data_IF_977333635666
#
_entry.id   IF_977333635666
#
_cell.length_a   1.000
_cell.length_b   1.000
_cell.length_c   1.000
_cell.angle_alpha   90.00
_cell.angle_beta   90.00
_cell.angle_gamma   90.00
#
_symmetry.space_group_name_H-M   'P 1'
#
loop_
_entity.id
_entity.type
_entity.pdbx_description
1 polymer ?
#
# COMPACT_ATOMS: atom_id res chain seq x y z
N UNK A 1 -32.76 -34.80 -48.64
CA UNK A 1 -31.54 -35.18 -48.59
C UNK A 1 -30.98 -33.41 -48.27
N UNK A 2 -31.75 -32.37 -48.43
CA UNK A 2 -30.79 -31.48 -48.13
C UNK A 2 -30.27 -30.93 -47.46
N UNK A 3 -31.32 -30.92 -46.19
CA UNK A 3 -31.14 -30.68 -44.88
C UNK A 3 -30.10 -31.45 -43.67
N UNK A 4 -29.80 -32.73 -44.10
CA UNK A 4 -28.47 -33.30 -43.25
C UNK A 4 -27.30 -32.70 -44.06
N UNK A 5 -27.41 -32.68 -45.77
CA UNK A 5 -26.20 -31.86 -45.81
C UNK A 5 -25.34 -30.76 -46.02
N UNK A 6 -26.83 -29.99 -45.04
CA UNK A 6 -25.97 -28.14 -44.45
C UNK A 6 -25.82 -28.80 -43.06
N UNK A 7 -25.98 -29.76 -42.35
CA UNK A 7 -26.39 -29.95 -40.85
C UNK A 7 -24.30 -30.44 -40.77
N UNK A 8 -24.35 -31.93 -41.56
CA UNK A 8 -22.57 -32.49 -41.60
C UNK A 8 -22.12 -31.24 -42.28
N UNK A 9 -22.07 -30.34 -42.99
CA UNK A 9 -21.28 -29.40 -43.30
C UNK A 9 -21.01 -28.01 -42.47
N UNK A 10 -22.15 -28.13 -41.48
CA UNK A 10 -21.96 -26.72 -40.30
C UNK A 10 -21.15 -27.45 -39.77
N UNK A 11 -21.33 -28.95 -39.10
CA UNK A 11 -20.69 -29.57 -37.94
C UNK A 11 -18.99 -29.51 -38.48
N UNK A 12 -18.62 -29.90 -39.81
CA UNK A 12 -17.07 -29.91 -39.90
C UNK A 12 -16.85 -28.84 -40.01
N UNK A 13 -17.32 -27.26 -40.56
CA UNK A 13 -16.81 -26.15 -40.60
C UNK A 13 -16.54 -25.37 -38.95
N UNK A 14 -17.67 -26.13 -37.95
CA UNK A 14 -17.37 -25.64 -36.19
C UNK A 14 -16.48 -26.23 -36.14
N UNK A 15 -15.81 -27.37 -36.62
CA UNK A 15 -14.72 -28.06 -35.73
C UNK A 15 -13.62 -27.77 -36.14
N UNK A 16 -13.46 -27.25 -37.28
CA UNK A 16 -11.93 -26.84 -38.54
C UNK A 16 -12.22 -25.83 -37.70
N UNK A 17 -13.29 -24.32 -37.33
CA UNK A 17 -13.04 -23.23 -36.61
C UNK A 17 -12.43 -23.25 -34.95
N UNK A 18 -13.08 -23.95 -34.36
CA UNK A 18 -12.51 -24.66 -33.19
C UNK A 18 -10.86 -25.17 -32.98
N UNK A 19 -10.98 -25.96 -34.41
CA UNK A 19 -9.26 -26.78 -34.32
C UNK A 19 -8.36 -25.40 -34.79
N UNK A 20 -9.04 -24.59 -35.34
CA UNK A 20 -7.77 -23.74 -35.72
C UNK A 20 -7.61 -22.40 -34.71
N UNK A 21 -8.75 -22.39 -33.98
CA UNK A 21 -8.48 -21.42 -32.92
C UNK A 21 -7.58 -21.64 -31.74
N UNK A 22 -7.99 -23.11 -31.20
CA UNK A 22 -6.71 -23.67 -30.41
C UNK A 22 -5.60 -23.87 -31.09
N UNK A 23 -5.32 -23.61 -31.88
CA UNK A 23 -4.10 -23.93 -32.72
C UNK A 23 -3.46 -22.60 -32.02
N UNK A 24 -4.05 -21.76 -32.94
CA UNK A 24 -3.34 -20.31 -32.54
C UNK A 24 -3.42 -19.80 -31.24
N UNK A 25 -4.51 -20.39 -30.12
CA UNK A 25 -4.14 -20.33 -28.80
C UNK A 25 -2.97 -20.85 -28.19
N UNK A 26 -2.90 -22.27 -28.31
CA UNK A 26 -1.68 -22.94 -28.49
C UNK A 26 -0.52 -22.28 -28.97
N UNK A 27 -0.36 -21.76 -30.10
CA UNK A 27 0.98 -21.05 -30.35
C UNK A 27 1.20 -19.89 -30.01
N UNK A 28 0.37 -19.22 -29.35
CA UNK A 28 0.31 -17.63 -28.65
C UNK A 28 0.64 -17.58 -27.40
N UNK A 29 0.50 -18.99 -26.73
CA UNK A 29 0.90 -19.58 -25.14
C UNK A 29 2.56 -19.95 -25.80
N UNK A 30 2.57 -20.68 -26.54
CA UNK A 30 3.78 -21.23 -26.97
C UNK A 30 5.09 -19.84 -27.68
N UNK A 31 4.65 -18.71 -28.12
CA UNK A 31 5.37 -17.59 -28.58
C UNK A 31 5.46 -16.86 -27.14
N UNK A 32 4.68 -16.83 -25.94
CA UNK A 32 4.73 -16.31 -25.16
C UNK A 32 5.69 -16.77 -23.87
N UNK A 33 5.53 -18.27 -23.88
CA UNK A 33 6.70 -18.68 -23.23
C UNK A 33 7.88 -18.86 -23.65
N UNK A 34 8.03 -18.95 -24.64
CA UNK A 34 9.63 -18.80 -25.62
C UNK A 34 10.00 -17.53 -25.36
N UNK A 35 9.16 -16.28 -25.55
CA UNK A 35 10.04 -14.99 -25.46
C UNK A 35 10.07 -14.40 -24.09
N UNK A 36 9.29 -15.34 -23.13
CA UNK A 36 8.88 -15.39 -21.41
C UNK A 36 10.72 -16.08 -21.22
N UNK A 37 10.94 -17.20 -21.78
CA UNK A 37 12.12 -17.39 -21.50
C UNK A 37 13.07 -16.88 -22.38
N UNK A 38 13.38 -16.01 -23.32
CA UNK A 38 14.34 -15.22 -24.21
C UNK A 38 14.51 -13.79 -23.46
N UNK A 39 13.64 -13.71 -22.95
CA UNK A 39 13.84 -12.03 -21.65
C UNK A 39 14.25 -12.04 -21.13
N UNK A 40 13.52 -13.53 -19.91
CA UNK A 40 13.51 -13.51 -18.16
C UNK A 40 15.15 -13.64 -18.10
N UNK A 41 16.32 -14.15 -18.90
CA UNK A 41 17.70 -13.84 -18.92
C UNK A 41 18.24 -12.93 -18.62
N UNK A 42 17.78 -12.17 -19.75
CA UNK A 42 18.05 -10.85 -19.98
C UNK A 42 17.24 -9.58 -18.96
N UNK A 43 16.42 -9.68 -18.31
CA UNK A 43 16.18 -9.01 -17.08
C UNK A 43 17.31 -9.22 -15.78
N UNK A 44 16.98 -10.74 -15.50
CA UNK A 44 17.59 -11.33 -14.34
C UNK A 44 19.51 -11.21 -14.54
N UNK A 45 19.95 -11.33 -15.65
CA UNK A 45 21.46 -11.03 -15.51
C UNK A 45 21.79 -9.73 -15.80
N UNK A 46 20.97 -8.87 -15.70
CA UNK A 46 21.85 -7.41 -15.64
C UNK A 46 22.38 -7.24 -14.04
N UNK A 47 23.29 -7.71 -13.61
CA UNK A 47 23.82 -7.86 -12.22
C UNK A 47 23.56 -5.79 -12.41
N UNK A 48 22.84 -5.13 -11.26
CA UNK A 48 22.91 -4.11 -11.53
C UNK A 48 24.52 -3.51 -11.08
N UNK A 49 25.11 -2.26 -11.81
CA UNK A 49 26.17 -2.21 -11.17
C UNK A 49 26.56 -1.76 -9.92
N UNK A 50 28.04 -2.46 -9.14
CA UNK A 50 28.36 -2.15 -7.72
C UNK A 50 28.17 -1.14 -7.43
N UNK A 51 26.96 -0.72 -6.78
CA UNK A 51 26.90 0.70 -5.65
C UNK A 51 27.61 0.85 -4.78
N UNK A 52 28.14 2.13 -4.60
CA UNK A 52 28.73 2.56 -3.63
C UNK A 52 28.08 2.49 -2.22
N UNK A 53 27.10 1.62 -2.31
CA UNK A 53 26.13 1.21 -1.19
C UNK A 53 26.50 0.09 -0.74
N UNK A 54 27.07 -0.65 -1.56
CA UNK A 54 27.64 -2.15 -1.32
C UNK A 54 28.84 -2.06 -0.96
N UNK A 55 29.86 -0.94 -0.61
CA UNK A 55 30.94 -0.58 0.04
C UNK A 55 30.82 -0.71 1.61
N UNK A 56 29.38 -0.41 2.03
CA UNK A 56 29.30 0.44 3.68
C UNK A 56 29.16 -0.98 4.11
N UNK A 57 29.21 -0.74 5.80
CA UNK A 57 29.13 -1.90 6.68
C UNK A 57 27.53 -2.45 6.49
N UNK A 58 27.68 -3.85 6.71
CA UNK A 58 26.21 -4.31 5.87
C UNK A 58 25.73 -5.18 7.48
N UNK A 59 24.40 -4.78 7.40
CA UNK A 59 23.75 -5.71 8.97
C UNK A 59 22.74 -6.71 8.35
N UNK A 60 22.33 -7.41 8.70
CA UNK A 60 20.91 -8.20 7.73
C UNK A 60 20.64 -8.39 9.31
N UNK A 61 18.81 -8.75 9.07
CA UNK A 61 18.14 -9.00 10.33
C UNK A 61 16.70 -9.20 9.86
N UNK A 62 16.16 -10.54 10.36
CA UNK A 62 14.44 -10.95 10.17
C UNK A 62 13.79 -10.10 11.37
N UNK A 63 14.09 -10.20 12.35
CA UNK A 63 12.60 -9.97 13.35
C UNK A 63 13.67 -8.86 14.43
N UNK A 64 14.97 -8.85 14.75
CA UNK A 64 15.35 -7.90 15.56
C UNK A 64 15.73 -6.65 15.05
N UNK A 65 15.34 -5.41 14.63
CA UNK A 65 15.78 -4.48 13.77
C UNK A 65 16.30 -3.38 14.84
N UNK A 66 16.00 -3.48 16.16
CA UNK A 66 16.54 -2.49 16.90
C UNK A 66 17.85 -3.18 17.45
N UNK A 67 17.76 -4.45 17.91
CA UNK A 67 19.29 -4.70 18.51
C UNK A 67 19.79 -4.48 17.55
N UNK A 68 20.38 -4.81 16.06
CA UNK A 68 20.91 -4.40 14.88
C UNK A 68 21.09 -2.93 14.67
N UNK A 69 20.54 -2.19 14.97
CA UNK A 69 20.54 -0.74 14.60
C UNK A 69 21.84 -0.34 15.90
N UNK A 70 21.61 -0.54 17.28
CA UNK A 70 22.24 -0.35 18.20
C UNK A 70 23.98 -0.72 18.11
N UNK A 71 23.93 -2.13 17.59
CA UNK A 71 25.38 -2.76 17.11
C UNK A 71 25.64 -1.64 15.74
N UNK A 72 24.93 -1.36 14.87
CA UNK A 72 25.27 -1.03 13.77
C UNK A 72 26.00 0.44 14.55
N UNK A 73 25.42 1.27 15.37
CA UNK A 73 25.88 2.83 16.08
C UNK A 73 26.66 2.26 16.67
N UNK A 74 27.03 1.36 17.58
CA UNK A 74 28.38 1.37 18.16
C UNK A 74 29.42 0.94 17.46
N UNK A 75 29.31 0.21 16.16
CA UNK A 75 30.72 -0.13 15.54
C UNK A 75 30.46 0.92 14.28
N UNK A 76 29.58 2.14 13.72
CA UNK A 76 29.87 3.08 13.51
C UNK A 76 29.43 4.23 13.82
N UNK A 77 29.37 4.97 14.59
CA UNK A 77 28.84 5.84 15.34
C UNK A 77 28.72 7.02 14.49
N UNK A 78 29.44 7.34 13.23
CA UNK A 78 29.73 8.68 12.76
C UNK A 78 29.96 7.88 11.08
N UNK A 79 29.12 7.40 10.95
CA UNK A 79 29.46 6.16 9.14
C UNK A 79 28.12 6.11 8.80
N UNK A 80 27.81 6.02 7.89
CA UNK A 80 26.76 5.44 7.45
C UNK A 80 26.56 3.91 7.12
N UNK A 81 25.38 3.32 7.01
CA UNK A 81 25.94 1.49 7.44
C UNK A 81 24.43 1.19 6.35
N UNK A 82 24.74 0.01 6.04
CA UNK A 82 23.42 -0.52 5.39
C UNK A 82 22.50 -1.82 6.34
N UNK A 83 21.16 -1.88 6.74
CA UNK A 83 20.76 -2.45 6.97
C UNK A 83 19.90 -2.78 6.33
N UNK A 84 19.91 -4.78 5.81
CA UNK A 84 19.02 -5.01 4.93
C UNK A 84 17.75 -6.11 6.35
N UNK A 85 16.43 -6.35 5.85
CA UNK A 85 15.87 -6.25 6.63
C UNK A 85 14.69 -7.28 5.57
N UNK A 86 13.61 -7.59 5.74
CA UNK A 86 12.80 -9.13 4.87
C UNK A 86 12.25 -7.91 4.06
N UNK A 87 12.74 -7.98 2.89
CA UNK A 87 12.40 -7.48 1.23
C UNK A 87 12.56 -5.65 1.46
N UNK A 88 13.16 -5.18 2.02
CA UNK A 88 13.86 -3.77 2.21
C UNK A 88 15.02 -3.28 2.95
N UNK A 89 15.70 -2.58 2.04
CA UNK A 89 17.27 -2.16 2.32
C UNK A 89 17.39 -0.64 2.58
N UNK A 90 17.78 -0.92 4.13
CA UNK A 90 17.55 0.62 4.25
C UNK A 90 19.26 1.59 4.84
N UNK A 91 19.39 2.61 4.20
CA UNK A 91 20.81 3.24 4.78
C UNK A 91 20.69 3.93 5.93
N UNK A 92 21.18 3.71 6.98
CA UNK A 92 21.21 4.49 8.35
C UNK A 92 22.36 5.32 8.30
N UNK A 93 21.75 6.78 8.67
CA UNK A 93 23.08 7.79 8.63
C UNK A 93 23.35 7.90 10.15
N UNK A 94 24.45 8.79 9.82
CA UNK A 94 24.83 9.35 11.31
C UNK A 94 23.90 10.41 11.61
N UNK A 95 23.89 10.70 13.50
CA UNK A 95 23.14 11.81 13.41
C UNK A 95 23.61 13.41 12.66
N UNK A 96 24.63 13.58 12.98
CA UNK A 96 25.22 14.51 11.92
C UNK A 96 24.93 14.99 10.64
N UNK A 97 24.49 13.94 9.73
CA UNK A 97 23.64 13.96 8.50
C UNK A 97 22.03 14.57 8.71
N UNK A 98 21.81 14.88 9.68
CA UNK A 98 19.99 15.17 9.77
C UNK A 98 19.89 16.66 9.26
N UNK A 99 20.72 17.77 9.48
CA UNK A 99 20.86 19.27 9.33
C UNK A 99 20.84 19.01 8.22
N UNK A 100 21.85 17.91 7.23
CA UNK A 100 21.92 18.15 5.50
C UNK A 100 20.53 17.58 5.18
N UNK A 101 20.59 16.23 5.74
CA UNK A 101 19.27 15.46 4.73
C UNK A 101 17.96 16.99 4.77
N UNK A 102 17.46 17.47 5.86
CA UNK A 102 16.35 18.35 6.41
C UNK A 102 16.83 19.67 5.13
N UNK A 103 17.91 20.31 4.88
CA UNK A 103 17.66 21.37 3.81
C UNK A 103 17.81 20.61 2.53
N UNK A 104 17.78 19.60 2.07
CA UNK A 104 17.52 19.09 0.95
C UNK A 104 16.42 19.10 0.38
N UNK A 105 16.26 19.96 -0.85
CA UNK A 105 14.87 19.58 -1.64
C UNK A 105 14.56 18.33 -2.06
N UNK A 106 13.09 18.46 -2.44
CA UNK A 106 12.06 17.79 -2.48
C UNK A 106 12.37 16.44 -3.71
N UNK A 107 13.38 17.46 -4.33
CA UNK A 107 13.98 16.29 -6.09
C UNK A 107 14.75 15.25 -5.29
N UNK A 108 15.28 15.54 -4.53
CA UNK A 108 16.54 14.40 -3.95
C UNK A 108 16.20 14.27 -2.66
N UNK A 109 15.56 14.06 -1.95
CA UNK A 109 15.01 13.23 -0.39
C UNK A 109 13.50 13.68 -0.96
N UNK A 110 12.70 12.07 -0.94
CA UNK A 110 11.32 12.61 -1.29
C UNK A 110 10.69 11.86 -0.06
N UNK A 111 9.69 11.73 0.98
CA UNK A 111 8.88 11.38 1.73
C UNK A 111 8.29 10.46 0.98
N UNK A 112 7.67 10.91 0.23
CA UNK A 112 6.32 10.67 -0.93
C UNK A 112 7.17 10.01 -1.66
N UNK A 113 8.07 9.94 -2.29
CA UNK A 113 8.37 8.88 -3.19
C UNK A 113 8.68 7.32 -2.14
N UNK A 114 9.57 7.67 -1.07
CA UNK A 114 9.48 6.77 -0.27
C UNK A 114 8.03 5.75 0.40
N UNK A 115 6.99 6.64 0.74
CA UNK A 115 5.83 5.99 0.88
C UNK A 115 5.45 5.49 -0.04
N UNK A 116 5.25 6.13 -1.50
CA UNK A 116 5.12 5.62 -2.69
C UNK A 116 5.36 4.02 -3.43
N UNK A 117 6.88 3.66 -3.14
CA UNK A 117 7.66 2.63 -3.51
C UNK A 117 7.05 1.49 -2.21
N UNK A 118 7.11 1.93 -1.11
CA UNK A 118 7.11 1.04 0.34
C UNK A 118 5.65 0.81 0.32
N UNK A 119 4.95 1.46 0.00
CA UNK A 119 3.34 1.17 0.31
C UNK A 119 2.68 0.64 -0.77
N UNK A 120 3.25 0.84 -1.82
CA UNK A 120 2.80 0.40 -2.92
C UNK A 120 1.52 1.26 -3.79
N UNK A 121 2.05 2.42 -3.40
CA UNK A 121 1.53 3.58 -4.16
C UNK A 121 0.34 3.53 -5.63
N UNK A 122 0.93 2.51 -6.61
CA UNK A 122 0.08 2.44 -8.08
C UNK A 122 -0.89 1.81 -7.05
N UNK A 123 -1.34 0.57 -5.60
CA UNK A 123 -2.56 0.16 -5.54
C UNK A 123 -2.96 1.09 -4.55
N UNK A 124 -2.11 1.36 -3.09
CA UNK A 124 -2.72 1.94 -2.26
C UNK A 124 -3.01 3.21 -2.56
N UNK A 125 -2.62 3.80 -3.03
CA UNK A 125 -2.58 5.69 -3.38
C UNK A 125 -1.77 6.55 -2.32
N UNK A 126 -0.69 5.47 -1.84
CA UNK A 126 0.10 6.51 -0.74
C UNK A 126 1.35 7.05 -1.61
N UNK A 127 1.41 7.79 -1.03
CA UNK A 127 2.60 8.97 -1.75
C UNK A 127 2.12 9.31 -2.95
N UNK A 128 1.19 8.99 -3.56
CA UNK A 128 0.43 9.96 -4.77
C UNK A 128 0.79 11.27 -4.58
N UNK A 129 1.11 11.96 -5.71
CA UNK A 129 1.07 13.36 -5.52
C UNK A 129 -0.44 13.77 -5.21
N UNK A 130 -0.31 15.43 -3.91
CA UNK A 130 -1.73 15.46 -3.55
C UNK A 130 -1.30 16.88 -2.97
N UNK A 131 -1.30 17.82 -3.82
CA UNK A 131 -0.81 19.32 -3.48
C UNK A 131 -1.92 20.14 -2.61
N UNK A 132 -2.91 19.56 -2.88
CA UNK A 132 -4.17 19.98 -1.72
C UNK A 132 -4.33 19.88 -0.31
N UNK A 133 -3.66 18.51 -0.61
CA UNK A 133 -2.98 17.70 0.62
C UNK A 133 -2.26 17.98 1.54
N UNK A 134 -1.20 18.47 0.82
CA UNK A 134 0.65 18.82 1.50
C UNK A 134 0.41 20.07 1.78
N UNK A 135 -0.93 21.63 1.17
CA UNK A 135 -0.66 22.53 1.82
C UNK A 135 -1.77 22.13 2.74
N UNK A 136 -2.62 22.01 3.02
CA UNK A 136 -3.44 21.74 4.36
C UNK A 136 -3.25 21.02 5.44
N UNK A 137 -1.65 20.22 5.22
CA UNK A 137 -1.15 19.45 6.14
C UNK A 137 -0.38 20.75 6.80
N UNK A 138 0.16 21.65 5.68
CA UNK A 138 1.25 22.08 6.08
C UNK A 138 0.99 23.99 6.54
N UNK A 139 -0.67 24.19 6.40
CA UNK A 139 -0.83 25.69 6.68
C UNK A 139 -1.84 25.31 7.43
N UNK A 140 -3.21 24.50 6.96
CA UNK A 140 -4.60 24.58 7.43
C UNK A 140 -4.52 23.77 8.66
N UNK A 141 -4.34 22.94 8.77
CA UNK A 141 -4.13 22.29 10.28
C UNK A 141 -3.43 22.83 11.00
N UNK A 142 -2.85 23.27 11.33
CA UNK A 142 -1.92 24.32 11.65
C UNK A 142 -2.40 25.22 12.52
N UNK A 143 -2.68 26.09 10.92
CA UNK A 143 -3.78 27.14 11.45
C UNK A 143 -5.00 26.94 12.90
N UNK A 144 -5.57 26.01 12.53
CA UNK A 144 -6.69 25.51 12.78
C UNK A 144 -6.53 24.25 13.88
N UNK A 145 -5.52 24.18 14.60
CA UNK A 145 -5.60 23.16 15.69
C UNK A 145 -6.25 23.39 16.34
N UNK A 146 -6.83 24.50 17.42
CA UNK A 146 -7.30 24.75 18.42
C UNK A 146 -8.72 24.51 18.16
N UNK A 147 -9.37 24.49 16.72
CA UNK A 147 -10.61 24.15 16.34
C UNK A 147 -10.56 23.00 16.16
N UNK A 148 -9.40 21.93 15.99
CA UNK A 148 -9.51 20.43 15.52
C UNK A 148 -9.57 19.84 17.06
N UNK A 149 -8.78 20.35 17.76
CA UNK A 149 -8.57 19.74 19.77
C UNK A 149 -10.01 19.98 20.22
N UNK A 150 -10.81 20.80 19.94
CA UNK A 150 -11.92 21.24 20.40
C UNK A 150 -12.90 20.21 19.76
N UNK A 151 -12.93 19.57 18.51
CA UNK A 151 -13.38 18.71 17.91
C UNK A 151 -13.55 17.85 18.71
N UNK A 152 -12.05 17.39 19.06
CA UNK A 152 -11.59 15.73 19.33
C UNK A 152 -12.51 15.69 20.72
N UNK A 153 -12.25 16.96 21.69
CA UNK A 153 -12.72 16.89 22.99
C UNK A 153 -14.79 16.68 22.80
N UNK A 154 -14.93 17.28 21.82
CA UNK A 154 -16.54 17.45 21.98
C UNK A 154 -17.06 15.73 21.20
N UNK A 155 -16.10 14.91 20.88
CA UNK A 155 -16.20 13.91 20.66
C UNK A 155 -16.00 13.02 21.41
N UNK A 156 -15.35 12.69 22.70
CA UNK A 156 -14.31 12.14 23.12
C UNK A 156 -15.38 10.76 24.04
N UNK A 157 -16.69 11.96 24.55
CA UNK A 157 -17.81 11.01 25.35
C UNK A 157 -18.53 9.90 24.40
N UNK A 158 -18.60 10.80 23.24
CA UNK A 158 -19.50 9.92 22.05
C UNK A 158 -18.38 8.23 22.29
N UNK A 159 -17.26 8.52 21.48
CA UNK A 159 -16.27 7.41 21.70
C UNK A 159 -16.40 6.73 22.17
N UNK A 160 -15.88 7.11 23.45
CA UNK A 160 -15.97 6.22 24.92
C UNK A 160 -17.04 5.27 25.65
N UNK A 161 -17.94 6.37 25.49
CA UNK A 161 -19.31 5.32 25.01
C UNK A 161 -19.63 4.06 24.28
N UNK A 162 -19.29 4.36 23.32
CA UNK A 162 -19.43 3.36 22.06
C UNK A 162 -18.70 2.73 21.95
N UNK A 163 -17.60 2.60 22.42
CA UNK A 163 -16.37 1.39 22.00
C UNK A 163 -16.33 0.38 23.63
N UNK A 164 -16.80 1.35 25.06
CA UNK A 164 -16.47 0.64 25.66
C UNK A 164 -18.04 0.87 26.96
N UNK A 165 -18.62 1.63 26.63
CA UNK A 165 -19.88 1.41 26.91
C UNK A 165 -19.99 1.96 28.51
N UNK A 166 -20.78 1.66 29.59
CA UNK A 166 -20.50 1.94 30.96
C UNK A 166 -20.37 0.44 31.38
N UNK A 167 -19.69 -0.27 32.02
CA UNK A 167 -19.46 -1.51 32.25
C UNK A 167 -19.81 -1.38 33.56
N UNK A 168 -20.97 -2.49 34.43
CA UNK A 168 -20.70 -2.36 35.95
C UNK A 168 -19.69 -2.95 36.31
N UNK A 169 -18.84 -4.22 35.72
CA UNK A 169 -17.67 -4.51 36.44
C UNK A 169 -16.32 -4.92 35.42
N UNK A 170 -15.38 -4.80 35.61
CA UNK A 170 -14.40 -5.09 34.93
C UNK A 170 -14.72 -6.35 33.91
N UNK A 171 -14.35 -5.11 32.94
CA UNK A 171 -14.93 -6.50 30.88
C UNK A 171 -13.02 -5.96 30.68
N UNK A 172 -12.65 -7.31 29.71
CA UNK A 172 -11.39 -7.62 28.92
C UNK A 172 -11.78 -6.89 27.90
N UNK A 173 -10.78 -6.01 26.97
CA UNK A 173 -10.75 -5.45 25.87
C UNK A 173 -9.12 -5.38 25.19
N UNK A 174 -9.67 -5.57 23.61
CA UNK A 174 -8.88 -5.88 22.95
C UNK A 174 -8.10 -4.62 22.88
N UNK A 175 -6.44 -4.11 23.63
CA UNK A 175 -6.52 -2.48 23.38
C UNK A 175 -6.32 -2.27 21.84
N UNK A 176 -5.30 -3.16 21.00
CA UNK A 176 -5.14 -2.73 19.85
C UNK A 176 -6.42 -2.61 19.06
N UNK A 177 -7.42 -3.26 18.83
CA UNK A 177 -8.62 -3.01 18.18
C UNK A 177 -9.59 -1.87 18.53
N UNK A 178 -9.45 -1.72 19.88
CA UNK A 178 -10.25 -0.79 20.46
C UNK A 178 -9.53 0.55 20.41
N UNK A 179 -8.46 0.97 19.85
CA UNK A 179 -7.67 2.08 20.30
C UNK A 179 -7.59 2.64 18.45
N UNK A 180 -7.49 1.85 17.65
CA UNK A 180 -7.93 1.62 16.60
C UNK A 180 -9.25 2.19 15.82
N UNK A 181 -10.24 1.56 16.26
CA UNK A 181 -11.79 2.44 16.46
C UNK A 181 -11.55 3.96 17.12
N UNK A 182 -11.25 4.28 18.38
CA UNK A 182 -10.94 5.25 19.28
C UNK A 182 -10.24 6.05 18.16
N UNK A 183 -9.24 5.95 17.07
CA UNK A 183 -8.71 6.95 16.52
C UNK A 183 -9.20 6.69 15.20
N UNK A 184 -10.29 5.93 14.65
CA UNK A 184 -10.50 6.34 13.26
C UNK A 184 -11.64 7.69 13.48
N UNK A 185 -12.60 6.84 14.66
CA UNK A 185 -13.88 8.43 15.03
C UNK A 185 -13.08 9.35 15.88
N UNK A 186 -12.45 9.16 16.45
CA UNK A 186 -11.68 11.02 16.81
C UNK A 186 -11.30 11.81 15.52
N UNK A 187 -10.27 11.13 15.16
CA UNK A 187 -9.50 11.60 13.58
C UNK A 187 -10.76 12.30 12.46
N UNK A 188 -11.91 11.42 12.22
CA UNK A 188 -12.65 11.46 11.71
C UNK A 188 -13.65 12.58 11.82
N UNK A 189 -13.69 12.92 13.19
CA UNK A 189 -14.47 14.45 13.65
C UNK A 189 -14.04 15.34 13.09
N UNK A 190 -12.39 15.35 12.95
CA UNK A 190 -11.67 16.60 12.18
C UNK A 190 -11.83 16.66 11.35
N UNK A 191 -11.78 15.50 10.46
CA UNK A 191 -10.76 15.57 8.36
C UNK A 191 -12.70 15.63 8.07
N UNK A 192 -13.28 14.54 8.31
CA UNK A 192 -14.87 14.91 7.98
C UNK A 192 -16.20 15.08 8.42
N UNK A 193 -16.08 15.57 9.48
CA UNK A 193 -16.91 16.06 10.35
C UNK A 193 -18.26 14.78 10.16
N UNK A 194 -19.48 15.87 10.80
CA UNK A 194 -20.69 14.62 11.09
C UNK A 194 -21.83 15.13 9.81
N UNK A 195 -21.72 14.07 9.49
CA UNK A 195 -22.41 12.98 10.26
C UNK A 195 -21.59 11.64 9.52
N UNK A 196 -20.76 11.78 8.71
CA UNK A 196 -19.71 10.81 8.12
C UNK A 196 -18.53 10.31 9.27
N UNK A 197 -18.36 10.97 9.93
CA UNK A 197 -17.35 10.39 11.44
C UNK A 197 -17.69 9.49 12.07
N UNK A 198 -19.05 9.54 12.08
CA UNK A 198 -19.75 8.20 12.74
C UNK A 198 -20.44 7.41 12.23
N UNK A 199 -20.39 7.58 11.08
CA UNK A 199 -20.80 5.94 9.84
C UNK A 199 -20.05 5.14 10.16
N UNK A 200 -20.50 3.61 10.35
CA UNK A 200 -19.94 2.74 10.57
C UNK A 200 -19.30 2.07 9.37
N UNK A 201 -19.43 2.04 8.02
CA UNK A 201 -18.77 2.02 6.79
C UNK A 201 -17.49 2.21 6.92
N UNK A 202 -17.63 4.08 7.15
CA UNK A 202 -16.33 4.50 7.11
C UNK A 202 -15.35 4.35 8.45
N UNK A 203 -15.93 4.43 9.75
CA UNK A 203 -14.63 4.03 10.70
C UNK A 203 -14.24 2.55 10.65
N UNK A 204 -14.97 1.54 9.89
CA UNK A 204 -14.75 0.45 9.92
C UNK A 204 -13.55 0.24 8.56
N UNK A 205 -13.51 0.70 7.66
CA UNK A 205 -12.80 0.94 6.43
C UNK A 205 -11.48 2.41 6.97
N UNK A 206 -11.96 3.01 7.55
CA UNK A 206 -10.41 3.53 8.16
C UNK A 206 -9.52 3.25 9.03
N UNK A 207 -10.08 2.17 9.69
CA UNK A 207 -9.29 1.26 10.78
C UNK A 207 -8.57 -0.41 9.65
N UNK A 208 -9.72 -0.62 8.51
CA UNK A 208 -9.30 -2.01 7.93
C UNK A 208 -8.41 -1.54 6.95
N UNK A 209 -8.46 0.12 5.96
CA UNK A 209 -7.64 0.18 5.07
C UNK A 209 -6.17 0.14 5.65
N UNK A 210 -5.48 0.48 6.42
CA UNK A 210 -4.59 0.21 7.34
C UNK A 210 -3.61 -1.07 7.05
N UNK A 211 -4.42 -1.63 7.63
CA UNK A 211 -4.43 -3.48 8.02
C UNK A 211 -4.57 -4.43 6.09
N UNK A 212 -5.16 -3.55 5.00
CA UNK A 212 -4.91 -4.42 4.63
C UNK A 212 -4.11 -3.52 3.24
N UNK A 213 -3.61 -2.48 3.52
CA UNK A 213 -2.58 -1.98 3.02
C UNK A 213 -1.12 -2.57 3.27
N UNK A 214 -0.71 -2.84 4.61
CA UNK A 214 -0.15 -3.95 5.04
C UNK A 214 0.14 -5.35 4.73
N UNK A 215 -1.17 -6.23 4.49
CA UNK A 215 -1.25 -7.45 3.88
C UNK A 215 -0.82 -7.22 2.30
N UNK A 216 -1.02 -6.22 1.56
CA UNK A 216 -1.22 -6.35 0.19
C UNK A 216 0.41 -6.20 0.00
N UNK A 217 0.96 -5.53 0.38
CA UNK A 217 2.53 -4.98 0.74
C UNK A 217 3.05 -6.53 1.30
N UNK A 218 2.87 -7.22 1.98
CA UNK A 218 3.16 -8.70 2.42
C UNK A 218 2.96 -9.57 1.01
N UNK A 219 2.22 -9.60 0.48
CA UNK A 219 1.84 -10.95 -0.74
C UNK A 219 2.42 -10.98 -1.75
N UNK A 220 2.51 -8.93 -2.08
CA UNK A 220 3.24 -8.16 -3.66
C UNK A 220 4.35 -8.61 -3.36
N UNK A 221 5.06 -8.40 -1.91
CA UNK A 221 6.27 -8.83 -2.10
C UNK A 221 6.59 -9.97 -2.10
N UNK A 222 6.07 -11.27 -2.32
CA UNK A 222 6.68 -12.65 -2.94
C UNK A 222 6.13 -12.91 -4.31
N UNK A 223 5.80 -11.31 -5.00
CA UNK A 223 5.71 -11.84 -6.13
C UNK A 223 6.95 -10.78 -6.52
N UNK A 224 7.77 -11.17 -8.19
CA UNK A 224 8.69 -10.12 -9.01
C UNK A 224 7.89 -9.09 -9.33
N UNK A 225 9.04 -8.17 -8.81
CA UNK A 225 8.22 -6.50 -9.41
C UNK A 225 7.30 -6.70 -10.70
N UNK A 226 7.98 -7.01 -11.90
CA UNK A 226 7.03 -7.37 -13.26
C UNK A 226 6.22 -8.38 -13.71
N UNK A 227 6.10 -8.78 -12.02
CA UNK A 227 4.59 -9.65 -12.59
C UNK A 227 3.76 -8.89 -11.75
N UNK A 228 3.94 -7.89 -11.06
CA UNK A 228 2.94 -7.04 -10.22
C UNK A 228 1.96 -6.05 -11.18
N UNK A 229 1.90 -5.80 -11.96
CA UNK A 229 0.70 -5.82 -13.10
C UNK A 229 0.03 -6.27 -13.50
N UNK A 230 0.60 -7.97 -13.83
CA UNK A 230 -0.18 -8.71 -14.41
C UNK A 230 -0.79 -9.51 -12.92
N UNK A 231 -0.27 -9.83 -11.67
CA UNK A 231 -1.13 -10.54 -11.05
C UNK A 231 -2.22 -9.47 -9.71
N UNK A 232 -1.32 -8.64 -9.58
CA UNK A 232 -1.71 -7.78 -8.13
C UNK A 232 -3.19 -7.52 -8.56
N UNK A 233 -3.61 -7.03 -10.17
CA UNK A 233 -5.22 -6.94 -9.61
C UNK A 233 -5.99 -7.99 -9.34
N UNK A 234 -5.76 -9.51 -9.51
CA UNK A 234 -6.42 -10.45 -9.59
C UNK A 234 -5.87 -10.64 -7.54
N UNK A 235 -5.28 -9.99 -6.91
CA UNK A 235 -4.91 -10.44 -5.22
C UNK A 235 -5.98 -10.00 -4.81
N UNK A 236 -6.68 -10.40 -4.01
CA UNK A 236 -7.69 -10.20 -3.22
C UNK A 236 -7.64 -8.66 -1.95
N UNK A 237 -6.17 -9.27 -1.20
CA UNK A 237 -5.50 -7.99 -0.96
C UNK A 237 -5.22 -6.36 -1.19
N UNK A 238 -5.07 -6.47 -3.21
CA UNK A 238 -5.04 -5.59 -3.69
C UNK A 238 -6.60 -5.15 -4.17
N UNK A 239 -7.65 -5.80 -4.41
CA UNK A 239 -8.88 -5.80 -5.04
C UNK A 239 -9.64 -5.14 -3.46
N UNK A 240 -9.21 -5.51 -2.35
CA UNK A 240 -9.96 -4.61 -0.82
C UNK A 240 -8.96 -3.23 -1.06
N UNK A 241 -8.30 -2.80 -1.51
CA UNK A 241 -7.26 -1.22 -1.66
C UNK A 241 -8.05 -0.47 -2.88
N UNK A 242 -8.48 -1.29 -3.66
CA UNK A 242 -9.61 -0.57 -4.87
C UNK A 242 -10.91 -0.24 -4.46
N UNK A 243 -11.33 -1.09 -3.02
CA UNK A 243 -12.87 -0.82 -2.55
C UNK A 243 -12.94 -0.21 -1.49
N UNK A 244 -11.96 0.67 -1.20
CA UNK A 244 -11.55 1.51 0.07
C UNK A 244 -11.52 2.76 -0.56
N UNK A 245 -11.11 2.87 -1.81
CA UNK A 245 -10.91 3.97 -2.62
C UNK A 245 -12.21 4.20 -2.73
N UNK A 246 -13.12 3.28 -3.56
CA UNK A 246 -14.25 3.28 -4.12
C UNK A 246 -15.55 3.72 -3.18
N UNK A 247 -15.51 3.20 -2.16
CA UNK A 247 -16.23 3.07 -1.27
C UNK A 247 -15.84 4.80 -0.86
N UNK A 248 -14.23 5.42 -0.16
CA UNK A 248 -14.10 6.71 0.40
C UNK A 248 -15.02 7.74 -1.00
N UNK A 249 -14.43 7.26 -2.21
CA UNK A 249 -14.93 8.55 -3.12
C UNK A 249 -16.19 8.64 -2.95
N UNK A 250 -17.23 7.38 -3.04
CA UNK A 250 -18.73 7.53 -2.80
C UNK A 250 -19.21 8.42 -1.62
N UNK A 251 -18.49 8.25 0.09
CA UNK A 251 -19.11 9.02 0.81
C UNK A 251 -18.37 10.60 0.85
N UNK A 252 -17.48 10.44 -0.03
CA UNK A 252 -16.78 12.20 0.41
C UNK A 252 -17.42 13.18 -0.58
N UNK A 253 -17.73 12.30 -1.74
CA UNK A 253 -18.42 13.15 -3.09
C UNK A 253 -19.13 14.41 -2.25
N UNK A 254 -20.37 13.97 -1.73
CA UNK A 254 -21.55 15.01 -1.41
C UNK A 254 -20.48 15.44 -0.51
N UNK A 255 -19.85 15.73 -0.25
CA UNK A 255 -19.62 16.96 1.05
C UNK A 255 -17.95 18.16 -0.02
N UNK A 256 -18.02 17.45 -1.07
CA UNK A 256 -16.79 18.04 -1.27
C UNK A 256 -17.72 18.95 -2.86
N UNK A 257 -18.78 18.62 -3.15
CA UNK A 257 -19.81 19.54 -3.82
C UNK A 257 -20.57 21.03 -3.17
N UNK A 258 -19.32 21.70 -2.84
CA UNK A 258 -20.09 23.04 -2.64
C UNK A 258 -20.17 23.78 -3.56
#
# INVERSE_FOLDING_TARGET
>A
MDALRSFVSQTSVSEVILQRTLCVALALLACGLISLRLIAPAIFTKRPARSSLDELPHFVTENDVWAKIQEGHRQYPDQPFVLSMLGMRVVILPHSSIDVIKALPESVVSIKRHHYDVFLGQYSYMGTKADEFDEAMRYDLQRNTPKVLASFVTEVDYVFMKIFGKPQDWQAFQPRECMARVTALMSGRAFVGLPLSRDEEWAEATVTYTQDVTKAWMVLRMIPSPLHWLLGPYLPQVASLKRHKDMTQRKLKPLLRV
#
